data_IF_157255318673
#
_entry.id   IF_157255318673
#
_cell.length_a   1.000
_cell.length_b   1.000
_cell.length_c   1.000
_cell.angle_alpha   90.00
_cell.angle_beta   90.00
_cell.angle_gamma   90.00
#
_symmetry.space_group_name_H-M   'P 1'
#
loop_
_entity.id
_entity.type
_entity.pdbx_description
1 polymer ?
#
# COMPACT_ATOMS: atom_id res chain seq x y z
N UNK A 1 -0.73 18.27 -33.60
CA UNK A 1 -0.69 17.01 -34.61
C UNK A 1 -0.02 15.95 -33.81
N UNK A 2 -0.86 14.67 -33.86
CA UNK A 2 -0.58 14.08 -32.85
C UNK A 2 -0.14 12.34 -34.04
N UNK A 3 1.07 12.08 -34.34
CA UNK A 3 1.27 10.97 -35.08
C UNK A 3 0.63 9.57 -34.93
N UNK A 4 0.10 9.23 -36.62
CA UNK A 4 -0.95 7.81 -36.27
C UNK A 4 0.13 6.64 -36.38
N UNK A 5 1.65 6.76 -36.14
CA UNK A 5 2.00 5.59 -35.24
C UNK A 5 1.91 5.53 -33.96
N UNK A 6 1.31 5.95 -33.24
CA UNK A 6 1.50 6.00 -31.69
C UNK A 6 0.06 5.38 -31.78
N UNK A 7 -0.89 5.60 -32.17
CA UNK A 7 -2.61 5.06 -31.97
C UNK A 7 -2.40 3.22 -32.43
N UNK A 8 -1.60 3.50 -33.72
CA UNK A 8 -1.27 1.56 -33.87
C UNK A 8 -0.75 0.83 -32.82
N UNK A 9 0.37 1.59 -32.36
CA UNK A 9 1.31 1.11 -30.97
C UNK A 9 0.00 0.42 -29.58
N UNK A 10 -0.79 1.25 -29.49
CA UNK A 10 -1.83 1.60 -28.84
C UNK A 10 -3.28 0.30 -28.82
N UNK A 11 -3.75 0.59 -30.19
CA UNK A 11 -4.49 -0.78 -30.37
C UNK A 11 -3.67 -2.16 -30.54
N UNK A 12 -2.65 -1.97 -30.71
CA UNK A 12 -1.86 -3.42 -30.86
C UNK A 12 -1.74 -3.96 -29.40
N UNK A 13 -1.93 -2.66 -28.32
CA UNK A 13 -1.10 -3.20 -27.06
C UNK A 13 -2.82 -3.37 -26.11
N UNK A 14 -3.94 -2.75 -26.47
CA UNK A 14 -5.66 -3.02 -25.78
C UNK A 14 -5.74 -4.28 -26.22
N UNK A 15 -5.55 -4.71 -27.79
CA UNK A 15 -5.77 -5.97 -28.20
C UNK A 15 -4.69 -7.26 -27.43
N UNK A 16 -3.30 -6.92 -27.14
CA UNK A 16 -2.62 -7.64 -25.92
C UNK A 16 -2.81 -7.86 -24.92
N UNK A 17 -3.43 -6.89 -24.18
CA UNK A 17 -4.00 -7.13 -23.01
C UNK A 17 -5.16 -7.77 -22.90
N UNK A 18 -6.40 -7.73 -24.18
CA UNK A 18 -7.18 -8.25 -24.03
C UNK A 18 -7.35 -9.79 -24.53
N UNK A 19 -5.67 -9.89 -25.50
CA UNK A 19 -5.81 -11.15 -25.62
C UNK A 19 -5.58 -12.05 -24.14
N UNK A 20 -4.64 -11.56 -23.39
CA UNK A 20 -4.02 -11.80 -22.09
C UNK A 20 -5.22 -12.16 -21.20
N UNK A 21 -6.07 -11.14 -21.16
CA UNK A 21 -7.72 -11.30 -20.39
C UNK A 21 -8.33 -12.25 -21.00
N UNK A 22 -8.60 -12.41 -22.28
CA UNK A 22 -9.52 -13.98 -22.84
C UNK A 22 -8.93 -14.79 -22.57
N UNK A 23 -7.66 -15.30 -22.37
CA UNK A 23 -7.07 -16.43 -22.16
C UNK A 23 -7.21 -17.02 -21.11
N UNK A 24 -7.39 -15.93 -20.08
CA UNK A 24 -7.32 -16.24 -18.56
C UNK A 24 -8.82 -16.54 -18.11
N UNK A 25 -9.75 -16.96 -19.21
CA UNK A 25 -10.85 -16.90 -18.96
C UNK A 25 -11.30 -19.18 -18.88
N UNK A 26 -9.95 -19.34 -19.47
CA UNK A 26 -10.34 -21.14 -19.02
C UNK A 26 -10.02 -21.88 -17.85
N UNK A 27 -10.55 -21.80 -17.24
CA UNK A 27 -10.21 -23.06 -15.73
C UNK A 27 -9.02 -24.07 -16.34
N UNK A 28 -7.92 -23.83 -15.80
CA UNK A 28 -6.73 -24.35 -15.87
C UNK A 28 -6.96 -26.12 -15.31
N UNK A 29 -6.71 -26.93 -15.46
CA UNK A 29 -6.61 -28.57 -14.42
C UNK A 29 -5.31 -27.87 -14.07
N UNK A 30 -5.71 -28.87 -12.23
CA UNK A 30 -5.02 -28.02 -11.44
C UNK A 30 -3.14 -28.65 -11.66
N UNK A 31 -2.37 -28.15 -10.80
CA UNK A 31 -1.06 -28.81 -10.36
C UNK A 31 -0.48 -28.36 -9.45
N UNK A 32 -0.22 -29.13 -8.50
CA UNK A 32 0.92 -29.18 -7.35
C UNK A 32 0.45 -28.33 -6.24
N UNK A 33 0.04 -27.24 -5.82
CA UNK A 33 -0.11 -26.33 -4.69
C UNK A 33 -0.11 -27.28 -3.47
N UNK A 34 0.82 -26.66 -2.87
CA UNK A 34 0.95 -26.44 -1.29
C UNK A 34 -0.49 -26.38 -0.65
N UNK A 35 -1.09 -26.65 -0.68
CA UNK A 35 -2.44 -26.47 0.21
C UNK A 35 -2.26 -25.73 1.83
N UNK A 36 -2.36 -24.12 1.34
CA UNK A 36 -2.52 -23.39 2.55
C UNK A 36 -3.53 -23.70 3.85
N UNK A 37 -3.60 -24.34 4.75
CA UNK A 37 -5.02 -24.67 5.48
C UNK A 37 -5.82 -23.39 5.39
N UNK A 38 -7.23 -24.27 5.16
CA UNK A 38 -8.29 -23.67 4.55
C UNK A 38 -8.74 -22.66 6.24
N UNK A 39 -7.93 -23.51 6.91
CA UNK A 39 -8.16 -22.67 8.63
C UNK A 39 -7.16 -21.33 8.92
N UNK A 40 -6.55 -20.46 7.93
CA UNK A 40 -5.88 -19.44 8.25
C UNK A 40 -6.59 -18.02 6.82
N UNK A 41 -7.38 -18.69 6.08
CA UNK A 41 -7.65 -17.43 5.36
C UNK A 41 -8.97 -16.71 6.66
N UNK A 42 -8.62 -15.24 6.07
CA UNK A 42 -9.89 -14.69 6.62
C UNK A 42 -11.20 -14.92 6.36
N UNK A 43 -11.87 -14.66 7.24
CA UNK A 43 -13.66 -15.06 6.74
C UNK A 43 -13.83 -14.73 5.84
N UNK A 44 -13.95 -15.29 4.40
CA UNK A 44 -14.32 -15.07 3.25
C UNK A 44 -15.23 -14.94 2.81
N UNK A 45 -15.42 -13.24 2.75
CA UNK A 45 -16.96 -12.70 2.31
C UNK A 45 -17.79 -13.59 1.83
N UNK A 46 -19.23 -13.79 2.44
CA UNK A 46 -20.09 -14.84 1.79
C UNK A 46 -20.41 -14.42 0.26
N UNK A 47 -19.65 -15.36 -0.83
CA UNK A 47 -20.17 -15.22 -1.81
C UNK A 47 -21.10 -14.96 -2.79
N UNK A 48 -22.09 -13.61 -2.26
CA UNK A 48 -22.21 -12.69 -3.09
C UNK A 48 -20.99 -11.66 -4.00
N UNK A 49 -20.36 -11.94 -4.83
CA UNK A 49 -19.31 -11.36 -5.73
C UNK A 49 -20.57 -10.42 -6.61
N UNK A 50 -21.20 -9.45 -6.07
CA UNK A 50 -21.96 -8.45 -6.97
C UNK A 50 -21.86 -9.17 -8.55
N UNK A 51 -22.65 -9.55 -9.39
CA UNK A 51 -23.03 -9.53 -10.71
C UNK A 51 -21.77 -8.46 -11.85
N UNK A 52 -22.83 -7.14 -10.53
CA UNK A 52 -21.67 -6.19 -11.43
C UNK A 52 -20.57 -5.44 -11.24
N UNK A 53 -19.50 -6.38 -10.30
CA UNK A 53 -18.34 -6.14 -10.01
C UNK A 53 -17.83 -7.06 -10.75
N UNK A 54 -18.16 -7.82 -12.00
CA UNK A 54 -17.61 -8.68 -13.01
C UNK A 54 -17.77 -8.29 -14.38
N UNK A 55 -18.59 -6.95 -14.56
CA UNK A 55 -18.44 -6.05 -15.20
C UNK A 55 -17.33 -5.69 -16.28
N UNK A 56 -17.04 -5.76 -17.26
CA UNK A 56 -15.60 -5.00 -17.91
C UNK A 56 -14.80 -3.92 -17.13
N UNK A 57 -13.69 -3.28 -17.15
CA UNK A 57 -13.51 -1.91 -16.06
C UNK A 57 -13.57 -0.64 -17.43
N UNK A 58 -13.99 -1.43 -18.91
CA UNK A 58 -14.51 0.18 -19.16
C UNK A 58 -15.74 0.59 -19.44
N UNK A 59 -16.44 -0.36 -18.85
CA UNK A 59 -18.02 -0.24 -18.80
C UNK A 59 -18.52 1.10 -18.11
N UNK A 60 -19.25 2.06 -18.24
CA UNK A 60 -19.23 3.12 -17.39
C UNK A 60 -19.70 3.20 -16.04
N UNK A 61 -20.92 1.98 -16.41
CA UNK A 61 -21.89 1.70 -15.12
C UNK A 61 -21.27 0.96 -13.74
N UNK A 62 -20.15 0.33 -14.23
CA UNK A 62 -19.09 -0.35 -13.16
C UNK A 62 -18.20 1.04 -12.45
N UNK A 63 -17.87 1.55 -13.30
CA UNK A 63 -17.14 2.78 -12.58
C UNK A 63 -17.86 3.31 -12.05
N UNK A 64 -19.26 4.11 -12.26
CA UNK A 64 -20.36 4.13 -11.64
C UNK A 64 -20.58 3.78 -9.86
N UNK A 65 -20.82 2.62 -10.85
CA UNK A 65 -20.98 1.82 -9.28
C UNK A 65 -20.15 1.87 -8.28
N UNK A 66 -18.74 1.53 -8.33
CA UNK A 66 -17.82 1.95 -7.28
C UNK A 66 -17.56 2.75 -6.96
N UNK A 67 -17.72 4.25 -7.61
CA UNK A 67 -17.59 5.72 -7.14
C UNK A 67 -18.92 5.46 -6.01
N UNK A 68 -19.88 4.80 -6.57
CA UNK A 68 -21.10 4.99 -5.17
C UNK A 68 -21.24 4.05 -4.31
N UNK A 69 -19.97 2.97 -4.18
CA UNK A 69 -19.62 2.76 -3.09
C UNK A 69 -18.60 3.52 -2.41
N UNK A 70 -18.19 3.91 -2.66
CA UNK A 70 -16.95 4.96 -1.32
C UNK A 70 -17.25 5.64 -0.71
N UNK A 71 -16.82 5.24 0.52
CA UNK A 71 -16.42 5.84 1.56
C UNK A 71 -16.48 7.34 2.08
N UNK A 72 -17.07 8.60 0.96
CA UNK A 72 -16.96 10.04 0.95
C UNK A 72 -17.37 10.64 1.97
N UNK A 73 -16.72 11.72 2.58
CA UNK A 73 -17.05 12.52 3.96
C UNK A 73 -18.74 12.76 3.82
N UNK A 74 -19.36 12.58 5.12
CA UNK A 74 -20.42 12.72 5.20
C UNK A 74 -21.17 11.79 4.87
N UNK A 75 -20.55 10.54 3.96
CA UNK A 75 -22.00 9.98 3.28
C UNK A 75 -21.87 8.97 4.58
N UNK A 76 -22.95 8.61 4.91
CA UNK A 76 -22.70 7.07 5.87
C UNK A 76 -22.25 5.71 4.94
N UNK A 77 -20.95 5.45 5.86
CA UNK A 77 -20.30 3.98 5.39
C UNK A 77 -20.20 3.49 6.99
N UNK A 78 -20.06 2.08 6.45
CA UNK A 78 -20.24 1.47 7.38
C UNK A 78 -18.79 1.31 8.25
N UNK A 79 -18.67 1.88 9.93
CA UNK A 79 -17.19 1.46 10.32
C UNK A 79 -17.25 0.04 10.81
N UNK A 80 -16.02 -0.32 10.63
CA UNK A 80 -16.07 -1.67 11.25
C UNK A 80 -15.55 -1.29 12.82
N UNK A 81 -16.16 -2.65 13.09
CA UNK A 81 -16.18 -2.85 15.23
C UNK A 81 -14.86 -3.15 15.38
N UNK A 82 -13.79 -2.66 15.20
CA UNK A 82 -12.40 -2.61 15.64
C UNK A 82 -11.41 -2.09 14.08
N UNK A 83 -10.35 -2.04 14.83
CA UNK A 83 -9.14 -1.82 13.42
C UNK A 83 -7.74 -1.68 14.63
N UNK A 84 -6.80 -2.42 14.16
CA UNK A 84 -6.28 -3.22 15.05
C UNK A 84 -4.51 -3.32 13.79
N UNK A 85 -3.60 -3.86 14.39
CA UNK A 85 -2.45 -3.61 13.35
C UNK A 85 -1.91 -5.40 14.38
N UNK A 86 -1.26 -6.24 13.48
CA UNK A 86 -0.34 -6.71 13.79
C UNK A 86 1.15 -6.45 14.21
N UNK A 87 1.99 -7.79 14.45
CA UNK A 87 3.12 -7.33 14.57
C UNK A 87 3.47 -7.40 13.17
N UNK A 88 4.85 -6.18 12.99
CA UNK A 88 5.51 -5.22 11.89
C UNK A 88 6.20 -6.86 10.90
N UNK A 89 6.28 -6.99 9.72
CA UNK A 89 7.01 -8.00 9.06
C UNK A 89 7.03 -7.46 7.77
N UNK A 90 8.36 -7.24 7.27
CA UNK A 90 8.18 -7.36 5.57
C UNK A 90 7.83 -8.19 4.77
N UNK A 91 6.94 -9.34 4.98
CA UNK A 91 6.65 -10.86 4.38
C UNK A 91 5.44 -9.78 3.55
N UNK A 92 5.13 -10.67 2.58
CA UNK A 92 4.07 -10.31 1.86
C UNK A 92 2.94 -11.28 1.81
N UNK A 93 3.31 -11.84 2.75
CA UNK A 93 2.28 -14.12 3.06
C UNK A 93 1.16 -13.42 3.77
N UNK A 94 0.31 -14.48 4.01
CA UNK A 94 -0.89 -14.69 4.72
C UNK A 94 -0.65 -14.65 6.47
N UNK A 95 0.39 -14.46 6.81
CA UNK A 95 0.58 -15.08 8.06
C UNK A 95 0.22 -13.77 8.79
N UNK A 96 -0.80 -13.84 9.91
CA UNK A 96 -0.79 -12.75 11.08
C UNK A 96 0.18 -13.19 12.14
N UNK A 97 1.22 -11.90 12.25
CA UNK A 97 1.84 -12.50 13.73
C UNK A 97 1.81 -11.67 14.95
N UNK A 98 1.02 -11.76 16.26
CA UNK A 98 0.87 -11.69 16.99
C UNK A 98 1.78 -11.36 18.03
N UNK A 99 1.78 -10.38 18.90
CA UNK A 99 0.32 -10.13 19.52
C UNK A 99 -0.58 -8.90 18.49
N UNK A 100 -1.51 -8.56 18.22
CA UNK A 100 -2.17 -8.00 17.80
C UNK A 100 -2.07 -5.93 19.13
N UNK A 101 -2.69 -4.87 18.48
CA UNK A 101 -2.46 -4.03 19.21
C UNK A 101 -3.82 -3.23 18.24
N UNK A 102 -4.48 -2.22 19.08
CA UNK A 102 -5.60 -1.56 18.86
C UNK A 102 -4.64 -0.04 17.94
N UNK A 103 -5.31 0.34 16.81
CA UNK A 103 -4.47 1.26 15.98
C UNK A 103 -5.81 2.32 15.72
N UNK A 104 -5.29 3.67 16.12
CA UNK A 104 -5.94 4.66 15.42
C UNK A 104 -5.13 5.03 14.08
N UNK A 105 -5.81 5.15 12.86
CA UNK A 105 -5.03 5.72 11.74
C UNK A 105 -5.03 7.70 12.37
N UNK A 106 -3.36 7.90 12.28
CA UNK A 106 -2.29 9.02 12.29
C UNK A 106 -2.29 9.50 10.73
N UNK A 107 -2.25 10.96 10.96
CA UNK A 107 -1.70 11.67 9.80
C UNK A 107 -0.53 11.13 9.37
N UNK A 108 -0.22 10.75 7.82
CA UNK A 108 1.09 10.50 7.19
C UNK A 108 1.16 9.15 7.44
N UNK A 109 0.14 8.19 7.91
CA UNK A 109 0.89 7.30 7.72
C UNK A 109 0.64 6.31 6.62
N UNK A 110 1.45 5.53 5.61
CA UNK A 110 1.25 4.88 4.37
C UNK A 110 0.50 3.49 4.47
N UNK A 111 -0.78 3.20 4.17
CA UNK A 111 -1.55 2.42 3.81
C UNK A 111 -1.13 1.34 2.41
N UNK A 112 -1.35 -0.03 2.39
CA UNK A 112 -0.97 -0.62 1.27
C UNK A 112 -1.58 -1.36 1.14
N UNK A 113 -2.09 -1.78 0.04
CA UNK A 113 -3.58 -3.45 -0.34
C UNK A 113 -2.99 -3.98 -1.73
N UNK A 114 -3.22 -4.75 -1.26
CA UNK A 114 -3.34 -6.51 -2.21
C UNK A 114 -4.27 -6.15 -2.98
N UNK A 115 -5.06 -5.80 -4.23
CA UNK A 115 -6.21 -6.16 -4.94
C UNK A 115 -5.75 -7.73 -5.15
N UNK A 116 -7.22 -8.54 -5.53
CA UNK A 116 -7.16 -9.77 -6.17
C UNK A 116 -7.41 -9.91 -7.72
N UNK A 117 -7.04 -8.53 -8.38
CA UNK A 117 -7.41 -8.38 -9.80
C UNK A 117 -6.29 -9.28 -10.40
N UNK A 118 -6.69 -9.89 -11.34
CA UNK A 118 -5.53 -10.46 -12.18
C UNK A 118 -4.78 -10.08 -13.13
N UNK A 119 -5.48 -8.74 -13.60
CA UNK A 119 -4.97 -7.61 -14.79
C UNK A 119 -4.25 -6.70 -14.19
N UNK A 120 -4.44 -6.47 -12.57
CA UNK A 120 -2.94 -5.64 -11.28
C UNK A 120 -2.19 -6.16 -11.29
N UNK A 121 -2.42 -7.16 -10.98
CA UNK A 121 -1.35 -8.49 -10.21
C UNK A 121 -0.21 -8.33 -11.91
N UNK A 122 -1.22 -9.14 -12.98
CA UNK A 122 -0.06 -9.25 -14.36
C UNK A 122 0.55 -8.01 -14.72
N UNK A 123 0.01 -6.64 -14.45
CA UNK A 123 0.45 -5.49 -15.01
C UNK A 123 1.83 -4.71 -13.92
N UNK A 124 1.59 -5.42 -12.36
CA UNK A 124 2.84 -5.19 -11.71
C UNK A 124 3.54 -6.10 -12.08
N UNK A 125 3.19 -7.53 -12.43
CA UNK A 125 4.90 -8.46 -12.52
C UNK A 125 5.55 -8.00 -13.64
N UNK A 126 4.44 -7.58 -14.49
CA UNK A 126 5.56 -6.89 -15.87
C UNK A 126 6.28 -5.80 -15.63
N UNK A 127 5.67 -4.53 -14.46
CA UNK A 127 6.62 -3.58 -14.20
C UNK A 127 7.66 -3.92 -12.92
N UNK A 128 7.60 -5.29 -12.97
CA UNK A 128 9.22 -5.94 -11.99
C UNK A 128 8.50 -5.48 -10.26
N UNK A 129 7.41 -5.38 -10.22
CA UNK A 129 6.66 -4.87 -8.68
C UNK A 129 5.85 -5.55 -7.96
N UNK A 130 5.12 -7.01 -8.49
CA UNK A 130 4.17 -7.36 -8.06
C UNK A 130 3.34 -6.84 -6.67
N UNK A 131 3.17 -7.29 -5.59
CA UNK A 131 2.83 -6.84 -4.37
C UNK A 131 3.36 -6.14 -3.11
N UNK A 132 2.84 -5.24 -2.82
CA UNK A 132 1.52 -4.69 -2.98
C UNK A 132 1.08 -3.67 -3.91
N UNK A 133 -0.38 -3.98 -4.34
CA UNK A 133 -0.60 -3.59 -5.97
C UNK A 133 -1.07 -2.14 -5.93
N UNK A 134 -1.40 -1.37 -4.71
CA UNK A 134 -2.05 -0.01 -4.26
C UNK A 134 -1.33 0.55 -2.97
N UNK A 135 -1.19 1.81 -3.22
CA UNK A 135 -0.87 2.91 -2.11
C UNK A 135 -2.18 4.41 -1.70
N UNK A 136 -1.97 4.34 -0.31
CA UNK A 136 -2.63 5.49 0.12
C UNK A 136 -1.76 6.44 1.37
N UNK A 137 -2.14 7.24 1.28
CA UNK A 137 -1.71 8.05 2.64
C UNK A 137 -3.18 8.57 3.55
N UNK A 138 -2.53 8.66 4.83
CA UNK A 138 -3.58 8.63 6.01
C UNK A 138 -3.56 10.16 5.90
N UNK A 139 -4.03 11.06 6.43
CA UNK A 139 -4.50 12.91 6.49
C UNK A 139 -5.38 13.17 7.90
N UNK A 140 -5.33 14.04 8.26
CA UNK A 140 -6.75 14.40 8.77
C UNK A 140 -7.15 15.29 8.18
N UNK A 141 -9.09 15.63 8.48
CA UNK A 141 -9.82 16.33 7.48
C UNK A 141 -9.66 17.47 8.42
N UNK A 142 -9.78 18.76 8.36
CA UNK A 142 -10.29 19.98 8.52
C UNK A 142 -11.28 19.73 10.09
N UNK A 143 -12.03 19.00 10.48
CA UNK A 143 -12.79 18.35 11.47
C UNK A 143 -12.25 17.31 12.75
N UNK A 144 -10.83 17.29 11.99
CA UNK A 144 -9.97 16.38 12.95
C UNK A 144 -10.26 14.63 12.71
N UNK A 145 -10.87 14.49 11.92
CA UNK A 145 -10.95 13.02 11.50
C UNK A 145 -10.13 12.83 10.64
N UNK A 146 -9.71 11.47 10.95
CA UNK A 146 -8.89 10.45 9.86
C UNK A 146 -9.32 10.11 8.41
N UNK A 147 -8.89 10.42 7.41
CA UNK A 147 -9.19 10.78 5.82
C UNK A 147 -8.23 9.87 5.22
N UNK A 148 -8.11 9.32 4.54
CA UNK A 148 -6.97 8.84 3.50
C UNK A 148 -7.58 9.56 2.47
N UNK A 149 -6.28 9.86 1.67
CA UNK A 149 -5.87 10.10 0.04
C UNK A 149 -5.38 9.18 -0.66
N UNK A 150 -6.50 8.96 -2.17
CA UNK A 150 -6.05 8.05 -3.00
C UNK A 150 -6.16 8.21 -3.94
N UNK A 151 -5.42 7.66 -5.12
CA UNK A 151 -5.64 7.63 -6.64
C UNK A 151 -6.62 6.39 -7.19
N UNK A 152 -7.48 6.37 -7.51
CA UNK A 152 -8.34 5.37 -8.59
C UNK A 152 -8.83 4.07 -7.24
N UNK A 153 -9.20 4.52 -6.34
CA UNK A 153 -9.99 3.83 -5.12
C UNK A 153 -10.19 2.97 -5.53
N UNK A 154 -10.43 1.21 -5.47
CA UNK A 154 -11.41 0.30 -6.28
C UNK A 154 -11.41 0.56 -7.52
N UNK A 155 -10.36 0.44 -8.25
CA UNK A 155 -10.37 1.11 -9.86
C UNK A 155 -11.15 1.73 -10.30
N UNK A 156 -11.44 3.33 -9.54
CA UNK A 156 -11.84 4.34 -9.73
C UNK A 156 -10.70 4.89 -11.06
N UNK A 157 -11.14 5.97 -11.44
CA UNK A 157 -10.15 6.96 -12.47
C UNK A 157 -10.18 8.21 -11.86
N UNK A 158 -10.22 8.16 -10.60
CA UNK A 158 -10.05 9.52 -9.93
C UNK A 158 -9.19 9.62 -8.55
N UNK A 159 -8.49 11.22 -8.37
CA UNK A 159 -8.43 11.09 -7.32
C UNK A 159 -9.28 11.00 -6.16
N UNK A 160 -9.44 10.77 -4.81
CA UNK A 160 -10.07 10.55 -3.96
C UNK A 160 -9.76 10.86 -2.31
N UNK A 161 -10.58 11.97 -1.49
CA UNK A 161 -9.98 11.91 0.19
C UNK A 161 -11.73 10.88 0.59
N UNK A 162 -11.14 10.28 1.07
CA UNK A 162 -11.98 9.24 1.90
C UNK A 162 -11.85 8.82 3.22
N UNK A 163 -13.27 8.43 4.05
CA UNK A 163 -13.17 8.16 5.10
C UNK A 163 -12.24 7.34 5.66
N UNK A 164 -11.14 7.13 6.63
CA UNK A 164 -10.34 6.38 6.93
C UNK A 164 -10.94 4.53 7.34
N UNK A 165 -11.68 4.76 8.21
CA UNK A 165 -11.56 3.47 8.94
C UNK A 165 -12.30 2.50 7.69
N UNK A 166 -13.44 2.90 7.13
CA UNK A 166 -14.70 2.81 6.29
C UNK A 166 -14.12 1.80 5.36
N UNK A 167 -13.32 2.66 4.68
CA UNK A 167 -12.31 2.47 3.68
C UNK A 167 -11.38 1.54 3.84
N UNK A 168 -10.40 1.80 4.72
CA UNK A 168 -9.57 0.51 5.12
C UNK A 168 -10.41 -1.37 5.49
N UNK A 169 -11.34 -0.87 5.71
CA UNK A 169 -12.57 -2.20 6.12
C UNK A 169 -13.10 -2.76 4.70
N UNK A 170 -13.37 -1.68 3.30
CA UNK A 170 -13.61 -1.99 2.58
C UNK A 170 -11.98 -2.90 1.82
N UNK A 171 -10.75 -2.31 1.73
CA UNK A 171 -9.80 -3.09 1.15
C UNK A 171 -9.67 -4.52 1.94
N UNK A 172 -9.86 -4.76 2.91
CA UNK A 172 -9.43 -5.96 3.65
C UNK A 172 -10.52 -7.13 3.00
N UNK A 173 -11.75 -6.63 3.19
CA UNK A 173 -12.91 -7.37 2.10
C UNK A 173 -12.03 -8.14 0.60
N UNK A 174 -11.61 -7.21 -0.08
CA UNK A 174 -10.92 -7.37 -0.92
C UNK A 174 -9.57 -8.19 -0.62
N UNK A 175 -8.61 -8.19 -0.19
CA UNK A 175 -7.35 -8.48 0.47
C UNK A 175 -6.46 -8.47 1.06
N UNK A 176 -5.63 -8.26 1.36
CA UNK A 176 -4.34 -7.94 2.33
C UNK A 176 -4.25 -6.11 2.60
N UNK A 177 -4.59 -5.78 3.78
CA UNK A 177 -4.30 -4.35 3.76
C UNK A 177 -2.85 -4.41 5.01
N UNK A 178 -1.87 -3.20 4.68
CA UNK A 178 -0.60 -2.83 5.85
C UNK A 178 -0.53 -1.58 5.95
N UNK A 179 0.04 -1.16 6.89
CA UNK A 179 0.17 -0.11 7.46
C UNK A 179 1.24 0.33 7.93
N UNK A 180 2.21 0.88 6.96
CA UNK A 180 3.36 1.62 7.31
C UNK A 180 3.38 2.58 8.14
N UNK A 181 3.48 2.56 9.85
CA UNK A 181 2.88 3.45 10.78
C UNK A 181 4.16 4.57 10.75
N UNK A 182 3.95 6.10 10.91
CA UNK A 182 4.77 6.86 11.61
C UNK A 182 5.00 6.63 12.47
N UNK A 183 6.28 6.65 13.20
CA UNK A 183 7.22 6.66 14.18
C UNK A 183 7.16 8.47 14.95
N UNK A 184 7.00 8.68 14.52
CA UNK A 184 6.58 10.09 14.46
C UNK A 184 5.71 11.09 14.57
N UNK A 185 4.62 11.38 15.26
CA UNK A 185 4.10 12.44 15.01
C UNK A 185 4.24 13.27 13.83
N UNK A 186 3.19 13.92 13.22
CA UNK A 186 3.62 15.50 12.67
C UNK A 186 3.19 16.32 13.43
N UNK A 187 4.12 17.32 12.73
CA UNK A 187 4.20 18.65 12.90
C UNK A 187 2.65 19.30 12.50
N UNK A 188 2.14 20.24 13.68
CA UNK A 188 1.04 20.87 13.19
C UNK A 188 0.75 21.25 11.55
N UNK A 189 2.46 21.92 11.57
CA UNK A 189 2.33 22.28 10.37
C UNK A 189 2.17 21.46 9.05
N UNK A 190 3.30 20.13 9.15
CA UNK A 190 3.15 18.99 8.36
C UNK A 190 1.66 18.41 8.03
N UNK A 191 1.27 18.69 9.45
CA UNK A 191 -0.34 18.05 9.30
C UNK A 191 -1.30 18.85 8.22
N UNK A 192 -1.23 20.47 8.75
CA UNK A 192 -1.55 21.38 7.52
C UNK A 192 -1.54 21.03 6.33
N UNK A 193 -0.43 20.85 6.01
CA UNK A 193 0.19 20.63 4.57
C UNK A 193 -0.45 19.82 4.16
N UNK A 194 -0.13 18.58 4.74
CA UNK A 194 -1.22 17.10 4.16
C UNK A 194 -2.37 17.32 4.07
N UNK A 195 -3.19 17.85 4.80
CA UNK A 195 -4.50 18.56 4.59
C UNK A 195 -4.44 19.28 3.06
N UNK A 196 -3.66 20.11 2.98
CA UNK A 196 -4.06 21.08 2.07
C UNK A 196 -3.88 20.49 0.97
N UNK A 197 -2.65 19.96 0.61
CA UNK A 197 -2.31 18.46 -0.69
C UNK A 197 -3.52 17.95 -0.54
N UNK A 198 -3.93 17.64 0.19
CA UNK A 198 -5.34 16.00 0.09
C UNK A 198 -6.42 16.52 -0.50
N UNK A 199 -6.86 17.53 0.34
CA UNK A 199 -8.40 18.80 -0.56
C UNK A 199 -7.93 19.37 -1.61
N UNK A 200 -7.12 19.71 -2.28
CA UNK A 200 -6.85 20.26 -3.35
C UNK A 200 -6.03 19.34 -4.69
N UNK A 201 -6.33 18.33 -4.46
CA UNK A 201 -5.96 16.96 -5.38
C UNK A 201 -7.27 16.30 -5.60
N UNK A 202 -8.12 16.17 -4.17
CA UNK A 202 -9.75 15.66 -4.64
C UNK A 202 -9.82 15.85 -6.06
N UNK A 203 -10.86 14.69 -6.47
CA UNK A 203 -11.05 14.88 -8.07
C UNK A 203 -10.73 14.89 -9.35
N UNK A 204 -9.49 14.86 -9.09
CA UNK A 204 -8.32 14.77 -10.39
C UNK A 204 -7.79 13.71 -10.73
N UNK A 205 -7.50 13.51 -12.13
CA UNK A 205 -8.12 12.07 -12.72
C UNK A 205 -6.55 11.47 -11.97
N UNK A 206 -7.03 9.72 -12.70
CA UNK A 206 -5.91 8.63 -12.08
C UNK A 206 -4.99 8.80 -13.65
N UNK A 207 -3.72 8.81 -13.19
CA UNK A 207 -3.24 8.88 -14.58
C UNK A 207 -2.61 7.47 -15.18
N UNK A 208 -3.78 6.92 -15.93
CA UNK A 208 -3.90 5.62 -16.25
C UNK A 208 -3.02 5.26 -17.72
N UNK A 209 -3.09 6.60 -18.64
CA UNK A 209 -1.94 6.15 -19.77
C UNK A 209 -0.70 6.57 -19.64
N UNK A 210 -0.02 7.20 -18.26
CA UNK A 210 1.43 7.29 -17.74
C UNK A 210 1.54 6.18 -17.20
N UNK A 211 0.61 5.67 -16.52
CA UNK A 211 1.14 3.92 -15.89
C UNK A 211 0.93 2.95 -16.50
N UNK A 212 0.03 2.98 -17.89
CA UNK A 212 0.47 1.96 -19.02
C UNK A 212 2.26 2.26 -19.45
N UNK A 213 2.16 3.52 -20.00
CA UNK A 213 3.15 4.16 -20.26
C UNK A 213 4.88 3.44 -19.66
N UNK A 214 4.70 3.13 -18.28
CA UNK A 214 5.45 2.59 -17.19
C UNK A 214 5.83 1.11 -17.70
N UNK A 215 4.88 0.64 -18.79
CA UNK A 215 5.62 -0.81 -19.27
C UNK A 215 6.75 -0.66 -20.22
N UNK A 216 6.59 0.40 -21.00
CA UNK A 216 7.80 0.48 -21.87
C UNK A 216 9.23 0.81 -21.41
N UNK A 217 10.01 0.32 -22.10
CA UNK A 217 11.30 0.73 -22.10
C UNK A 217 11.52 1.77 -21.99
N UNK A 218 10.86 3.12 -22.26
CA UNK A 218 10.92 4.18 -21.95
C UNK A 218 9.97 4.88 -20.44
N UNK A 219 10.37 4.44 -19.94
CA UNK A 219 9.36 4.43 -18.86
C UNK A 219 10.43 5.44 -17.44
N UNK A 220 9.89 6.09 -16.68
CA UNK A 220 10.57 6.76 -15.69
C UNK A 220 11.21 6.03 -14.90
N UNK A 221 11.07 4.35 -14.41
CA UNK A 221 11.56 3.50 -13.70
C UNK A 221 12.62 2.75 -14.20
N UNK A 222 13.38 3.66 -15.11
CA UNK A 222 14.68 3.25 -15.96
C UNK A 222 15.96 3.52 -15.19
N UNK A 223 17.17 2.21 -14.89
CA UNK A 223 17.89 1.99 -13.97
C UNK A 223 19.40 3.51 -14.17
N UNK A 224 18.94 3.82 -15.56
CA UNK A 224 19.78 6.07 -15.70
C UNK A 224 18.41 6.74 -15.58
N UNK A 225 17.23 6.71 -16.22
CA UNK A 225 16.09 7.33 -16.47
C UNK A 225 15.78 8.31 -14.92
N UNK A 226 15.77 7.27 -13.69
CA UNK A 226 15.26 7.52 -12.72
C UNK A 226 16.45 8.43 -12.06
N UNK A 227 17.39 8.55 -12.18
CA UNK A 227 18.55 9.37 -11.94
C UNK A 227 18.14 11.66 -11.97
N UNK A 228 17.56 11.38 -13.39
CA UNK A 228 17.06 12.64 -13.91
C UNK A 228 15.91 13.24 -13.98
N UNK A 229 14.70 12.27 -14.08
CA UNK A 229 13.45 12.07 -14.12
C UNK A 229 12.48 11.96 -12.85
N UNK A 230 11.00 12.18 -13.11
CA UNK A 230 10.45 11.99 -12.17
C UNK A 230 10.50 12.61 -10.74
N UNK A 231 11.34 13.97 -10.35
CA UNK A 231 10.92 14.77 -9.42
C UNK A 231 9.48 14.88 -9.11
N UNK A 232 9.46 15.30 -8.00
CA UNK A 232 8.15 15.95 -7.53
C UNK A 232 7.83 17.11 -8.32
N UNK A 233 6.65 17.17 -8.51
CA UNK A 233 5.95 18.16 -9.15
C UNK A 233 4.69 18.97 -8.13
N UNK A 234 4.44 18.66 -7.00
CA UNK A 234 3.93 19.02 -5.74
C UNK A 234 1.93 19.68 -7.13
N UNK A 235 1.66 20.54 -6.69
CA UNK A 235 -0.23 20.93 -6.60
C UNK A 235 -0.03 21.03 -8.46
N UNK A 236 0.93 21.14 -9.24
CA UNK A 236 1.13 22.15 -10.32
C UNK A 236 0.67 20.58 -11.34
N UNK A 237 0.93 19.40 -10.85
CA UNK A 237 0.57 18.11 -11.54
C UNK A 237 -0.86 17.56 -11.92
N UNK A 238 -1.43 17.25 -13.23
CA UNK A 238 -2.92 17.02 -13.21
C UNK A 238 -3.63 15.77 -12.62
N UNK A 239 -2.76 14.75 -13.17
CA UNK A 239 -3.26 13.41 -13.08
C UNK A 239 -2.17 12.18 -11.98
N UNK A 240 -2.51 11.48 -10.92
CA UNK A 240 -1.80 11.01 -10.34
C UNK A 240 -2.11 8.86 -10.59
N UNK A 241 -0.94 8.73 -10.60
CA UNK A 241 -1.11 7.12 -9.72
C UNK A 241 -0.81 7.18 -8.35
N UNK A 242 -1.24 6.08 -7.83
CA UNK A 242 -1.38 5.53 -6.31
C UNK A 242 -0.31 5.77 -5.73
N UNK A 243 1.02 5.32 -6.27
CA UNK A 243 2.07 5.57 -5.45
C UNK A 243 2.74 6.92 -5.30
N UNK A 244 2.54 7.16 -6.64
CA UNK A 244 2.89 8.79 -6.99
C UNK A 244 2.38 9.80 -6.34
N UNK A 245 1.44 9.51 -6.33
CA UNK A 245 0.11 10.68 -5.18
C UNK A 245 0.88 10.65 -3.49
N UNK A 246 0.76 9.14 -3.02
CA UNK A 246 1.61 9.14 -2.10
C UNK A 246 2.99 10.06 -1.54
N UNK A 247 3.70 9.86 -2.52
CA UNK A 247 5.02 10.26 -2.55
C UNK A 247 4.84 12.34 -2.30
N UNK A 248 4.15 12.50 -3.67
CA UNK A 248 3.96 13.62 -4.20
C UNK A 248 3.36 14.57 -3.02
N UNK A 249 2.70 14.02 -1.86
CA UNK A 249 1.94 14.39 -0.67
C UNK A 249 2.85 14.36 0.19
N UNK A 250 3.59 13.38 0.56
CA UNK A 250 5.01 13.53 1.46
C UNK A 250 5.94 14.80 1.44
N UNK A 251 6.35 14.93 -0.07
CA UNK A 251 7.38 15.97 -0.35
C UNK A 251 6.13 16.95 0.11
N UNK A 252 5.52 17.23 -0.56
CA UNK A 252 4.56 18.45 0.03
C UNK A 252 4.35 18.74 1.38
N UNK A 253 3.82 17.81 1.88
CA UNK A 253 4.24 18.04 3.57
C UNK A 253 5.36 18.02 4.20
N UNK A 254 6.62 17.76 3.55
CA UNK A 254 7.82 18.25 4.31
C UNK A 254 8.44 16.88 5.08
N UNK A 255 7.92 15.44 4.60
CA UNK A 255 7.77 14.59 4.71
C UNK A 255 8.80 13.87 4.55
N UNK A 256 9.14 14.12 3.30
CA UNK A 256 10.67 13.22 2.29
C UNK A 256 11.47 14.34 1.60
N UNK A 257 12.52 14.51 1.67
CA UNK A 257 13.33 15.10 0.86
C UNK A 257 12.90 15.44 -0.60
N UNK A 258 12.71 16.99 -1.03
CA UNK A 258 11.99 16.89 -2.66
C UNK A 258 13.22 16.28 -3.41
N UNK A 259 14.89 16.52 -3.01
CA UNK A 259 16.09 16.03 -3.85
C UNK A 259 16.14 14.63 -4.48
N UNK A 260 16.06 13.71 -3.32
CA UNK A 260 15.61 12.06 -3.68
C UNK A 260 14.13 11.85 -3.74
N UNK A 261 13.38 12.51 -3.48
CA UNK A 261 11.95 11.65 -4.43
C UNK A 261 11.52 11.51 -5.38
N UNK A 262 11.35 10.30 -5.91
CA UNK A 262 11.16 10.07 -7.51
C UNK A 262 9.75 9.40 -7.57
N UNK A 263 8.53 10.04 -7.07
CA UNK A 263 7.52 9.88 -7.36
C UNK A 263 6.92 8.88 -8.17
N UNK A 264 7.11 9.77 -9.97
CA UNK A 264 6.81 8.98 -10.87
C UNK A 264 7.17 7.59 -11.03
N UNK A 265 8.33 7.53 -10.14
CA UNK A 265 9.53 6.07 -10.46
C UNK A 265 9.05 4.74 -9.56
N UNK A 266 8.27 5.37 -8.38
CA UNK A 266 8.07 4.92 -7.08
C UNK A 266 6.65 3.95 -7.24
N UNK A 267 6.97 2.83 -6.74
CA UNK A 267 5.77 1.52 -6.62
C UNK A 267 5.36 1.32 -5.28
N UNK A 268 4.54 1.32 -4.89
CA UNK A 268 3.58 0.49 -3.44
C UNK A 268 4.88 -0.51 -3.16
N UNK A 269 5.37 -1.29 -3.95
CA UNK A 269 6.41 -2.14 -3.02
C UNK A 269 7.79 -1.57 -2.61
N UNK A 270 7.96 -0.40 -3.45
CA UNK A 270 9.10 0.09 -2.63
C UNK A 270 8.81 1.13 -1.30
N UNK A 271 7.83 1.30 -1.45
CA UNK A 271 7.19 1.64 0.29
C UNK A 271 7.03 0.74 1.18
N UNK A 272 6.41 -0.12 0.85
CA UNK A 272 6.29 -1.67 1.52
C UNK A 272 7.67 -2.06 1.72
N UNK A 273 8.74 -2.34 1.29
CA UNK A 273 9.88 -3.09 1.35
C UNK A 273 11.28 -2.12 1.89
N UNK A 274 10.91 -0.60 2.06
CA UNK A 274 12.28 0.05 1.84
C UNK A 274 13.40 -0.48 1.07
N UNK A 275 13.12 -1.41 0.00
CA UNK A 275 13.87 -1.75 -1.11
C UNK A 275 13.69 -1.78 -2.25
N UNK A 276 14.08 -1.34 -3.37
CA UNK A 276 13.81 -1.35 -4.76
C UNK A 276 14.68 -2.15 -5.59
N UNK A 277 14.79 -2.60 -7.21
CA UNK A 277 15.04 -2.97 -7.74
C UNK A 277 15.49 -1.98 -8.53
N UNK A 278 15.02 -0.99 -8.73
CA UNK A 278 15.46 0.39 -9.16
C UNK A 278 16.76 1.04 -8.01
N UNK A 279 18.37 0.89 -8.94
CA UNK A 279 19.38 1.31 -8.28
C UNK A 279 19.17 3.01 -7.16
N UNK A 280 18.78 3.85 -7.89
CA UNK A 280 18.34 5.07 -7.51
C UNK A 280 17.30 4.83 -6.11
N UNK A 281 16.14 4.62 -6.33
CA UNK A 281 15.40 4.13 -5.36
C UNK A 281 15.84 3.37 -3.79
N UNK A 282 16.37 2.46 -4.39
CA UNK A 282 17.00 1.71 -3.50
C UNK A 282 18.59 2.16 -2.46
N UNK A 283 19.19 3.36 -3.24
CA UNK A 283 19.98 4.04 -2.57
C UNK A 283 19.55 5.13 -2.25
N UNK A 284 18.61 5.61 -2.04
CA UNK A 284 18.25 6.98 -1.93
C UNK A 284 16.59 7.15 -0.90
N UNK A 285 16.26 6.38 -1.30
CA UNK A 285 14.61 6.51 -1.42
C UNK A 285 13.88 5.55 -0.04
N UNK A 286 14.39 5.87 1.64
CA UNK A 286 13.73 5.04 2.45
C UNK A 286 13.12 5.58 3.69
N UNK A 287 11.77 5.01 3.94
CA UNK A 287 10.42 5.74 5.08
C UNK A 287 11.67 5.51 6.38
N UNK A 288 12.47 3.39 6.88
CA UNK A 288 12.88 4.23 7.84
C UNK A 288 13.78 5.55 8.05
N UNK A 289 14.52 5.73 9.02
CA UNK A 289 13.39 5.42 10.64
C UNK A 289 12.41 6.18 10.74
N UNK A 290 11.69 6.91 10.01
CA UNK A 290 10.58 7.66 10.43
C UNK A 290 9.22 7.24 10.22
N UNK A 291 9.38 5.89 9.45
CA UNK A 291 8.29 5.06 9.40
C UNK A 291 8.86 3.91 9.91
N UNK A 292 7.55 2.79 10.57
CA UNK A 292 7.64 1.64 11.18
C UNK A 292 7.84 0.51 9.72
N UNK A 293 8.13 -0.86 10.24
CA UNK A 293 8.15 -1.82 9.20
C UNK A 293 6.61 -1.90 8.79
N UNK A 294 6.11 -2.28 7.86
CA UNK A 294 4.76 -2.82 7.15
C UNK A 294 4.27 -3.95 8.50
N UNK A 295 2.99 -3.53 8.83
CA UNK A 295 1.87 -3.69 9.93
C UNK A 295 0.53 -4.23 8.95
N UNK A 296 0.42 -5.50 9.37
CA UNK A 296 -0.94 -6.43 8.95
C UNK A 296 -1.88 -5.48 9.81
N UNK A 297 -3.28 -4.95 8.81
CA UNK A 297 -4.19 -4.43 9.28
C UNK A 297 -5.55 -5.37 9.27
N UNK A 298 -5.72 -5.31 10.50
CA UNK A 298 -7.14 -5.82 10.67
C UNK A 298 -8.38 -4.94 11.40
N UNK A 299 -9.78 -5.70 10.59
CA UNK A 299 -11.08 -5.03 11.34
C UNK A 299 -11.36 -5.36 12.88
N UNK A 300 -10.64 -6.49 12.99
CA UNK A 300 -11.18 -7.83 13.95
C UNK A 300 -9.55 -8.56 14.37
N UNK A 301 -9.75 -9.19 15.93
CA UNK A 301 -8.44 -9.56 16.40
C UNK A 301 -8.65 -11.26 16.41
N UNK A 302 -7.67 -11.19 17.23
CA UNK A 302 -6.99 -13.30 17.16
C UNK A 302 -8.21 -14.40 17.95
N UNK A 303 -8.42 -13.41 18.93
CA UNK A 303 -9.91 -13.81 20.04
C UNK A 303 -10.98 -13.87 19.69
N UNK A 304 -10.85 -12.79 18.85
CA UNK A 304 -12.50 -12.84 17.79
C UNK A 304 -12.33 -14.28 16.73
N UNK A 305 -11.35 -14.10 16.29
CA UNK A 305 -11.06 -15.30 15.08
C UNK A 305 -11.20 -16.95 15.73
N UNK A 306 -10.34 -17.16 16.27
CA UNK A 306 -10.64 -18.63 17.52
C UNK A 306 -11.84 -19.13 17.43
N UNK A 307 -12.55 -18.77 17.68
CA UNK A 307 -14.50 -19.17 17.82
C UNK A 307 -14.64 -19.50 16.55
N UNK A 308 -14.75 -18.57 15.42
CA UNK A 308 -15.13 -18.94 14.08
C UNK A 308 -14.32 -19.68 13.42
N UNK A 309 -13.03 -20.48 13.90
CA UNK A 309 -12.67 -21.44 13.09
C UNK A 309 -12.90 -23.04 13.98
N UNK A 310 -13.33 -22.80 15.21
CA UNK A 310 -13.35 -23.65 16.38
C UNK A 310 -14.90 -24.18 16.10
N UNK A 311 -16.09 -22.93 15.99
CA UNK A 311 -17.11 -23.99 15.52
C UNK A 311 -17.64 -24.12 13.86
N UNK A 312 -16.08 -23.79 12.90
CA UNK A 312 -16.34 -24.43 11.44
C UNK A 312 -15.97 -25.88 11.38
N UNK A 313 -14.89 -26.30 12.74
CA UNK A 313 -14.77 -27.77 12.52
C UNK A 313 -16.06 -28.48 13.48
N UNK A 314 -17.07 -28.73 12.48
CA UNK A 314 -18.17 -29.75 13.09
C UNK A 314 -17.28 -30.90 13.59
N UNK A 315 -18.31 -30.84 14.98
CA UNK A 315 -17.82 -32.30 15.64
C UNK A 315 -18.48 -33.43 14.76
N UNK A 316 -17.25 -33.95 14.61
CA UNK A 316 -17.98 -35.28 13.04
C UNK A 316 -16.81 -35.10 12.15
N UNK A 317 -16.12 -34.32 11.60
CA UNK A 317 -15.18 -34.28 10.75
C UNK A 317 -13.69 -35.05 11.37
N UNK A 318 -13.50 -36.23 10.90
CA UNK A 318 -12.57 -37.01 11.15
C UNK A 318 -11.27 -36.24 10.66
N UNK A 319 -10.60 -35.93 12.08
CA UNK A 319 -9.25 -35.52 12.05
C UNK A 319 -8.90 -36.57 11.22
N UNK A 320 -7.37 -36.25 10.21
CA UNK A 320 -6.79 -37.26 9.33
C UNK A 320 -5.73 -38.06 10.16
N UNK A 321 -5.96 -39.44 10.16
CA UNK A 321 -5.05 -40.24 10.98
C UNK A 321 -4.11 -39.76 10.77
N UNK A 322 -3.59 -39.79 11.95
CA UNK A 322 -1.67 -38.86 12.23
C UNK A 322 -1.11 -40.18 11.08
N UNK A 323 -0.57 -39.08 10.17
CA UNK A 323 -0.15 -39.95 9.19
C UNK A 323 1.44 -40.99 9.70
N UNK A 324 1.43 -41.69 9.31
CA UNK A 324 2.09 -42.64 9.89
C UNK A 324 3.71 -43.37 9.92
N UNK A 325 4.23 -42.14 9.29
CA UNK A 325 5.64 -41.53 8.71
C UNK A 325 6.15 -40.43 9.55
N UNK A 326 5.91 -40.01 10.56
CA UNK A 326 6.49 -39.22 11.77
C UNK A 326 7.49 -39.83 11.68
N UNK A 327 8.73 -39.65 11.46
CA UNK A 327 9.97 -40.56 12.19
C UNK A 327 10.32 -39.20 13.41
N UNK A 328 10.54 -39.97 14.41
CA UNK A 328 10.94 -39.57 15.91
C UNK A 328 12.23 -38.03 15.77
N UNK A 329 11.85 -36.68 15.76
CA UNK A 329 13.46 -36.18 15.71
C UNK A 329 14.05 -36.64 16.70
N UNK A 330 15.20 -36.98 16.40
CA UNK A 330 16.27 -37.15 17.23
C UNK A 330 16.32 -35.82 18.01
N UNK A 331 16.77 -36.13 19.05
CA UNK A 331 17.81 -35.75 20.24
C UNK A 331 18.39 -34.53 19.65
N UNK A 332 18.10 -33.21 21.06
CA UNK A 332 18.94 -32.82 21.60
C UNK A 332 20.44 -32.28 21.18
N UNK A 333 20.41 -31.51 20.32
CA UNK A 333 21.83 -30.36 20.53
C UNK A 333 21.94 -29.23 21.96
N UNK A 334 22.96 -30.05 22.73
CA UNK A 334 23.07 -28.82 23.81
C UNK A 334 23.14 -27.40 23.18
N UNK A 335 22.87 -26.48 23.55
CA UNK A 335 23.30 -24.59 23.10
C UNK A 335 24.24 -25.13 23.66
N UNK A 336 25.69 -24.57 23.20
CA UNK A 336 26.80 -23.88 23.07
C UNK A 336 26.55 -22.65 23.79
N UNK A 337 27.09 -22.33 25.13
CA UNK A 337 27.79 -20.93 25.60
C UNK A 337 27.98 -19.93 24.80
N UNK A 338 27.17 -19.07 24.78
CA UNK A 338 27.63 -17.30 24.35
C UNK A 338 28.70 -17.06 25.20
N UNK A 339 29.92 -16.45 24.00
CA UNK A 339 31.17 -15.48 24.79
C UNK A 339 30.24 -14.27 24.95
N UNK A 340 30.68 -13.99 26.61
CA UNK A 340 30.12 -12.79 27.14
C UNK A 340 30.98 -11.33 26.44
N UNK A 341 29.94 -10.74 25.60
CA UNK A 341 30.99 -9.34 25.11
C UNK A 341 30.62 -8.13 26.41
N UNK A 342 31.68 -8.19 27.12
CA UNK A 342 31.73 -6.51 27.54
C UNK A 342 32.34 -5.51 26.87
N UNK A 343 31.22 -4.86 26.12
CA UNK A 343 31.70 -3.50 25.32
C UNK A 343 30.71 -2.61 25.47
N UNK A 344 30.92 -2.22 26.68
CA UNK A 344 29.75 -0.72 26.85
C UNK A 344 30.73 0.14 26.29
N UNK A 345 29.76 1.02 25.09
CA UNK A 345 30.25 2.34 24.69
C UNK A 345 30.39 3.45 25.47
N UNK A 346 31.61 4.01 25.78
CA UNK A 346 31.64 5.36 26.09
C UNK A 346 30.54 6.19 25.40
N UNK A 347 29.60 7.06 26.11
CA UNK A 347 28.66 7.79 25.42
C UNK A 347 30.37 9.19 25.19
N UNK A 348 29.92 9.46 23.70
CA UNK A 348 30.64 10.80 23.71
C UNK A 348 29.82 12.08 24.05
N UNK A 349 30.42 13.11 24.72
CA UNK A 349 30.36 14.07 25.43
C UNK A 349 29.38 15.19 24.19
N UNK A 350 28.23 15.91 25.08
CA UNK A 350 27.24 16.63 24.28
C UNK A 350 27.96 18.06 23.17
N UNK A 351 27.53 17.78 22.13
CA UNK A 351 28.10 18.97 21.55
C UNK A 351 27.14 20.87 22.04
N UNK A 352 28.33 21.33 22.05
CA UNK A 352 28.64 22.56 22.69
C UNK A 352 26.86 23.54 21.69
N UNK A 353 26.60 24.08 22.11
CA UNK A 353 25.37 24.70 22.45
C UNK A 353 25.28 25.78 20.84
N UNK A 354 24.44 25.83 19.51
CA UNK A 354 24.27 26.50 18.78
C UNK A 354 23.97 28.07 19.09
N UNK A 355 24.81 29.28 18.66
CA UNK A 355 24.24 30.33 18.74
C UNK A 355 23.04 30.75 18.11
N UNK A 356 22.40 31.95 18.68
CA UNK A 356 20.90 32.35 18.45
C UNK A 356 21.24 32.33 16.83
N UNK A 357 20.10 32.71 15.65
CA UNK A 357 20.25 33.02 14.72
C UNK A 357 19.75 34.69 14.74
N UNK A 358 20.41 35.62 13.87
CA UNK A 358 20.46 36.83 13.79
C UNK A 358 18.87 37.40 13.62
N UNK A 359 18.72 38.62 14.48
CA UNK A 359 17.74 38.96 14.60
C UNK A 359 17.03 40.06 13.01
N UNK A 360 15.99 39.48 12.23
CA UNK A 360 15.61 40.24 11.07
C UNK A 360 15.49 41.72 10.67
N UNK A 361 16.53 41.78 10.21
CA UNK A 361 15.62 43.17 9.82
C UNK A 361 14.77 43.98 9.38
N UNK A 362 13.74 44.57 9.68
CA UNK A 362 12.92 45.39 9.30
C UNK A 362 12.41 45.91 7.89
N UNK A 363 11.81 45.43 7.01
CA UNK A 363 11.85 45.88 5.41
C UNK A 363 11.35 47.25 5.85
N UNK A 364 11.74 47.99 5.10
CA UNK A 364 11.03 49.23 4.71
C UNK A 364 9.95 49.52 3.69
N UNK A 365 8.55 49.31 3.68
CA UNK A 365 8.21 49.70 2.39
C UNK A 365 8.09 50.62 1.63
N UNK A 366 8.06 50.82 0.54
CA UNK A 366 7.56 51.73 -0.51
C UNK A 366 6.37 52.49 -0.48
#
# INVERSE_FOLDING_TARGET
>A
MIFPEVAAGWLWWVSAANLVLGACGGEAPGDGGHLVPASLAAPVSSGIREEKERLPLWLPERLRYKEARLALPGRPAPVPSGSYLWQPSYELDFRLRGPTRPYVPQPGDIVLSTDGSLFWLTMHNLAGTSHPTHSMIVFAFPDGRPGILEAGPHDTLKVRTLEALPHLWSYEKEGRVWVRQRTKPLTPEQSARLTQFALAVDGRDFALIRLGGQLTPLRSRGPLRTYWMGKPQGLAKKDYFCSELVVEACVYAGLIDPEIARPAATYPRDLFLDRSINLYLNRHFKLAPDWAPPARWTSWTPQEYQPLHESARQPGTPQPAPSAGSVPAAAALTPRPSPSQDHSPTLPAAPASLPAPPTAIPRQRP
#
